data_IF_852825340744
#
_entry.id   IF_852825340744
#
_cell.length_a   1.000
_cell.length_b   1.000
_cell.length_c   1.000
_cell.angle_alpha   90.00
_cell.angle_beta   90.00
_cell.angle_gamma   90.00
#
_symmetry.space_group_name_H-M   'P 1'
#
loop_
_entity.id
_entity.type
_entity.pdbx_description
1 polymer ?
#
# COMPACT_ATOMS: atom_id res chain seq x y z
N UNK A 1 -20.82 -5.58 -1.64
CA UNK A 1 -19.44 -5.57 -1.16
C UNK A 1 -18.76 -4.10 -1.33
N UNK A 2 -18.63 -3.84 -2.32
CA UNK A 2 -18.13 -2.31 -2.60
C UNK A 2 -18.92 -0.78 -1.93
N UNK A 3 -20.36 -1.16 -2.43
CA UNK A 3 -20.92 -0.15 -1.32
C UNK A 3 -20.74 -0.18 0.01
N UNK A 4 -19.92 -1.35 0.99
CA UNK A 4 -19.67 -1.30 2.01
C UNK A 4 -18.22 -0.98 2.58
N UNK A 5 -17.67 -1.51 1.28
CA UNK A 5 -16.01 -0.80 1.84
C UNK A 5 -15.88 0.83 1.18
N UNK A 6 -17.09 1.02 0.36
CA UNK A 6 -17.13 2.68 0.22
C UNK A 6 -17.43 3.70 1.50
N UNK A 7 -19.08 3.20 2.19
CA UNK A 7 -19.36 3.60 3.18
C UNK A 7 -19.00 3.24 5.01
N UNK A 8 -18.14 2.37 4.64
CA UNK A 8 -17.91 2.02 5.96
C UNK A 8 -16.53 3.14 6.85
N UNK A 9 -16.92 3.53 7.65
CA UNK A 9 -15.91 4.30 8.87
C UNK A 9 -14.28 3.50 9.19
N UNK A 10 -14.35 1.94 8.79
CA UNK A 10 -13.31 1.28 9.19
C UNK A 10 -11.86 1.86 8.32
N UNK A 11 -10.81 1.72 8.89
CA UNK A 11 -9.68 2.21 8.18
C UNK A 11 -9.47 0.93 7.02
N UNK A 12 -9.01 1.12 5.88
CA UNK A 12 -9.11 0.73 4.82
C UNK A 12 -7.36 0.65 4.36
N UNK A 13 -7.29 -0.59 4.59
CA UNK A 13 -5.19 -0.79 3.90
C UNK A 13 -5.61 -1.81 2.57
N UNK A 14 -4.59 -1.16 1.87
CA UNK A 14 -4.13 -2.14 0.57
C UNK A 14 -2.59 -2.57 0.93
N UNK A 15 -2.84 -3.82 0.93
CA UNK A 15 -1.06 -4.48 0.48
C UNK A 15 -0.91 -5.29 -1.02
N UNK A 16 0.31 -4.61 -1.59
CA UNK A 16 0.79 -4.65 -2.77
C UNK A 16 1.29 -5.76 -2.86
N UNK A 17 0.87 -6.64 -4.17
CA UNK A 17 1.86 -7.76 -4.58
C UNK A 17 3.24 -7.70 -4.21
N UNK A 18 3.41 -8.84 -3.59
CA UNK A 18 5.32 -8.84 -3.49
C UNK A 18 5.90 -9.32 -5.29
N UNK A 19 5.22 -9.43 -6.07
CA UNK A 19 5.64 -9.92 -7.62
C UNK A 19 4.62 -9.63 -8.61
N UNK A 20 5.04 -8.83 -9.89
CA UNK A 20 4.49 -8.95 -10.98
C UNK A 20 3.58 -10.96 -11.04
N UNK A 21 2.55 -10.95 -10.69
CA UNK A 21 2.02 -12.38 -11.32
C UNK A 21 1.85 -12.96 -12.73
N UNK A 22 2.79 -13.54 -12.75
CA UNK A 22 3.48 -14.01 -14.95
C UNK A 22 1.52 -14.10 -14.98
N UNK A 23 1.30 -13.83 -16.17
CA UNK A 23 0.39 -13.78 -17.10
C UNK A 23 -0.73 -12.69 -16.63
N UNK A 24 -0.65 -12.10 -15.11
CA UNK A 24 -1.85 -11.52 -15.37
C UNK A 24 -1.42 -9.55 -14.87
N UNK A 25 -0.18 -9.19 -14.13
CA UNK A 25 0.44 -8.45 -14.24
C UNK A 25 2.05 -7.86 -14.92
N UNK A 26 1.77 -8.94 -15.70
CA UNK A 26 3.47 -8.50 -17.05
C UNK A 26 3.60 -7.01 -17.25
N UNK A 27 4.55 -6.32 -17.08
CA UNK A 27 5.11 -5.37 -17.24
C UNK A 27 3.87 -4.16 -16.06
N UNK A 28 3.16 -4.45 -15.34
CA UNK A 28 2.88 -3.46 -14.27
C UNK A 28 3.26 -3.15 -13.25
N UNK A 29 3.58 -1.62 -12.84
CA UNK A 29 3.98 -1.05 -11.87
C UNK A 29 3.23 -1.45 -10.40
N UNK A 30 3.70 -1.34 -9.65
CA UNK A 30 3.15 -1.30 -8.03
C UNK A 30 2.37 0.26 -8.35
N UNK A 31 2.81 1.62 -8.89
CA UNK A 31 1.25 2.31 -9.28
C UNK A 31 -0.09 2.31 -10.43
N UNK A 32 0.96 1.22 -11.21
CA UNK A 32 -0.22 0.60 -12.05
C UNK A 32 -1.82 -0.26 -11.56
N UNK A 33 -1.29 -1.06 -10.37
CA UNK A 33 -1.98 -1.88 -9.62
C UNK A 33 -3.16 -1.05 -8.85
N UNK A 34 -2.67 0.16 -8.75
CA UNK A 34 -3.61 1.26 -7.74
C UNK A 34 -4.23 1.51 -8.87
N UNK A 35 -3.64 2.44 -9.99
CA UNK A 35 -4.37 3.12 -10.99
C UNK A 35 -5.63 2.36 -11.68
N UNK A 36 -5.45 1.23 -11.40
CA UNK A 36 -6.23 -0.55 -12.29
C UNK A 36 -7.77 0.40 -10.79
N UNK A 37 -6.97 -0.48 -9.27
CA UNK A 37 -7.91 -0.26 -8.61
C UNK A 37 -9.06 1.02 -8.46
N UNK A 38 -8.59 2.25 -8.32
CA UNK A 38 -9.16 3.62 -8.83
C UNK A 38 -10.64 3.58 -10.17
N UNK A 39 -9.59 3.02 -11.06
CA UNK A 39 -10.76 2.93 -12.18
C UNK A 39 -11.63 2.04 -12.23
N UNK A 40 -11.38 1.14 -11.74
CA UNK A 40 -12.56 0.21 -10.80
C UNK A 40 -13.72 0.60 -10.24
N UNK A 41 -13.32 1.35 -9.37
CA UNK A 41 -13.98 1.70 -7.94
C UNK A 41 -13.32 2.91 -7.19
N UNK A 42 -13.43 4.14 -8.30
CA UNK A 42 -13.62 5.62 -8.14
C UNK A 42 -13.66 6.08 -7.21
N UNK A 43 -14.89 5.40 -6.00
CA UNK A 43 -15.39 6.09 -4.98
C UNK A 43 -14.40 5.81 -3.82
N UNK A 44 -13.64 4.87 -4.17
CA UNK A 44 -13.24 3.46 -2.90
C UNK A 44 -12.38 4.87 -2.64
N UNK A 45 -12.20 4.84 -1.16
CA UNK A 45 -11.27 5.84 -0.73
C UNK A 45 -9.91 4.84 0.52
N UNK A 46 -9.41 4.78 0.53
CA UNK A 46 -8.29 3.97 1.08
C UNK A 46 -7.53 5.03 2.37
N UNK A 47 -6.75 4.46 3.69
CA UNK A 47 -6.02 5.46 4.27
C UNK A 47 -4.55 4.99 4.52
N UNK A 48 -4.40 3.74 3.52
CA UNK A 48 -3.11 3.11 3.74
C UNK A 48 -3.10 2.24 2.59
N UNK A 49 -1.66 2.32 1.96
CA UNK A 49 -0.81 1.70 1.09
C UNK A 49 0.05 0.82 1.44
N UNK A 50 0.58 -0.69 2.02
CA UNK A 50 1.46 -0.93 1.94
C UNK A 50 2.21 -1.98 1.10
N UNK A 51 3.19 -1.20 0.64
CA UNK A 51 4.11 -1.93 -0.67
C UNK A 51 5.76 -2.04 0.25
N UNK A 52 6.29 -3.21 -0.04
CA UNK A 52 7.85 -3.63 0.31
C UNK A 52 8.62 -2.87 -0.56
N UNK A 53 9.30 -1.93 -0.24
CA UNK A 53 10.55 -1.64 -0.91
C UNK A 53 11.08 -2.08 -2.34
N UNK A 54 11.29 -3.27 -2.05
CA UNK A 54 12.21 -4.13 -3.05
C UNK A 54 11.50 -4.61 -4.46
N UNK A 55 9.67 -3.92 -4.11
CA UNK A 55 8.79 -4.04 -5.44
C UNK A 55 9.07 -2.80 -6.09
N UNK A 56 8.83 -1.62 -5.37
CA UNK A 56 8.54 -0.32 -5.97
C UNK A 56 9.48 -0.14 -6.54
N UNK A 57 9.15 0.26 -8.22
CA UNK A 57 9.66 0.74 -9.15
C UNK A 57 10.01 2.14 -8.77
N UNK A 58 8.94 3.39 -8.87
CA UNK A 58 8.48 4.09 -8.96
C UNK A 58 8.09 4.83 -7.01
N UNK A 59 8.57 5.42 -6.25
CA UNK A 59 8.53 5.41 -5.16
C UNK A 59 7.10 6.67 -5.03
N UNK A 60 7.38 7.67 -6.26
CA UNK A 60 6.88 9.39 -6.54
C UNK A 60 5.69 9.35 -6.99
N UNK A 61 5.88 8.26 -7.93
CA UNK A 61 4.20 7.67 -8.49
C UNK A 61 3.40 7.26 -8.05
N UNK A 62 4.00 6.16 -7.49
CA UNK A 62 3.08 5.29 -6.00
C UNK A 62 2.05 6.26 -5.05
N UNK A 63 3.39 7.02 -4.54
CA UNK A 63 2.69 8.42 -3.90
C UNK A 63 1.69 8.92 -3.96
N UNK A 64 1.76 9.57 -5.40
CA UNK A 64 1.28 10.49 -6.23
C UNK A 64 -0.63 9.78 -6.44
N UNK A 65 -0.56 8.35 -6.76
CA UNK A 65 -2.10 7.78 -6.61
C UNK A 65 -2.42 7.28 -5.82
N UNK A 66 -1.48 6.99 -5.07
CA UNK A 66 -2.37 6.56 -2.97
C UNK A 66 -2.54 7.78 -2.88
N UNK A 67 -2.18 9.30 -3.16
CA UNK A 67 -2.80 10.07 -2.46
C UNK A 67 -3.85 11.23 -3.15
N UNK A 68 -4.47 10.47 -4.43
CA UNK A 68 -5.16 10.76 -5.10
C UNK A 68 -6.45 10.12 -4.55
N UNK A 69 -5.94 8.32 -4.06
CA UNK A 69 -6.79 7.87 -3.23
C UNK A 69 -7.65 8.22 -2.03
N UNK A 70 -6.79 8.90 -1.42
CA UNK A 70 -6.70 9.56 -0.06
C UNK A 70 -5.89 9.06 1.23
N UNK A 71 -4.98 7.85 0.32
CA UNK A 71 -3.94 7.24 1.38
C UNK A 71 -2.44 7.67 1.37
N UNK A 72 -1.76 6.71 2.22
CA UNK A 72 -0.59 7.58 2.41
C UNK A 72 0.66 5.71 2.45
N UNK A 73 1.32 6.18 1.48
CA UNK A 73 2.12 5.03 1.23
C UNK A 73 3.15 4.83 2.38
N UNK A 74 2.86 3.39 2.93
CA UNK A 74 4.01 2.65 3.66
C UNK A 74 4.93 2.01 3.54
N UNK A 75 6.40 1.96 3.57
CA UNK A 75 7.37 1.25 2.73
C UNK A 75 7.75 0.32 4.15
N UNK A 76 7.21 -0.83 3.96
CA UNK A 76 7.70 -1.79 4.88
C UNK A 76 8.36 -3.04 4.27
N UNK A 77 9.59 -3.78 4.48
CA UNK A 77 10.30 -5.55 4.26
C UNK A 77 9.09 -6.05 4.77
N UNK A 78 8.37 -6.77 4.05
CA UNK A 78 6.89 -7.83 4.20
C UNK A 78 7.46 -8.88 3.78
N UNK A 79 9.02 -9.25 2.79
CA UNK A 79 8.94 -10.45 2.36
C UNK A 79 9.55 -11.12 3.21
N UNK A 80 10.18 -12.60 3.15
CA UNK A 80 10.66 -13.66 3.53
C UNK A 80 11.87 -14.10 2.57
N UNK A 81 13.04 -13.77 3.02
CA UNK A 81 14.35 -14.42 2.68
C UNK A 81 14.46 -13.55 1.06
N UNK A 82 15.45 -14.03 0.73
CA UNK A 82 15.40 -13.66 -1.27
C UNK A 82 14.76 -14.95 -2.18
N UNK A 83 14.75 -16.03 -1.32
CA UNK A 83 14.47 -17.10 -2.76
C UNK A 83 12.98 -17.25 -2.43
N UNK A 84 11.65 -16.64 -1.83
CA UNK A 84 10.34 -17.33 -1.85
C UNK A 84 9.58 -15.86 -2.07
N UNK A 85 8.70 -15.32 -2.43
CA UNK A 85 7.85 -14.48 -2.79
C UNK A 85 7.00 -14.50 -1.95
N UNK A 86 6.94 -14.34 -0.72
CA UNK A 86 6.03 -14.36 0.33
C UNK A 86 5.86 -13.91 0.74
N UNK A 87 4.80 -13.47 1.95
CA UNK A 87 4.57 -12.37 2.79
C UNK A 87 5.69 -12.86 4.29
N UNK A 88 6.07 -12.53 4.57
CA UNK A 88 6.26 -13.14 6.28
C UNK A 88 5.41 -12.61 6.95
N UNK A 89 4.56 -13.65 7.44
CA UNK A 89 3.48 -13.39 8.81
C UNK A 89 4.12 -12.29 9.81
N UNK A 90 5.03 -12.51 10.09
CA UNK A 90 5.09 -11.71 11.56
C UNK A 90 5.45 -9.99 11.06
N UNK A 91 6.43 -9.91 10.15
CA UNK A 91 6.61 -8.27 9.36
C UNK A 91 4.98 -8.04 8.44
N UNK A 92 4.63 -8.70 8.24
CA UNK A 92 3.12 -8.35 7.77
C UNK A 92 2.30 -8.12 8.98
N UNK A 93 2.82 -8.46 10.04
CA UNK A 93 1.87 -8.46 10.82
C UNK A 93 2.04 -6.98 11.84
N UNK A 94 3.50 -6.77 11.88
CA UNK A 94 4.10 -5.61 12.61
C UNK A 94 3.78 -4.47 11.59
N UNK A 95 3.66 -4.61 10.27
CA UNK A 95 2.99 -3.47 9.08
C UNK A 95 1.78 -3.47 9.19
N UNK A 96 0.75 -4.34 9.29
CA UNK A 96 -0.30 -4.03 9.88
C UNK A 96 -0.87 -3.13 11.77
N UNK A 97 0.19 -3.17 12.31
CA UNK A 97 -0.31 -3.05 13.57
C UNK A 97 0.30 -1.16 12.94
N UNK A 98 1.45 -0.61 12.82
CA UNK A 98 1.81 0.49 11.81
C UNK A 98 1.13 1.44 11.63
N UNK A 99 0.00 0.30 10.07
CA UNK A 99 -0.63 0.97 9.72
C UNK A 99 -2.13 1.55 10.03
N UNK A 100 -2.48 0.82 11.27
CA UNK A 100 -3.55 0.84 12.07
C UNK A 100 -3.72 2.03 13.67
N UNK A 101 -2.49 1.73 14.09
CA UNK A 101 -2.28 2.67 15.28
C UNK A 101 -1.70 3.79 14.78
N UNK A 102 -1.07 4.29 13.08
CA UNK A 102 -1.01 5.61 12.67
C UNK A 102 0.47 5.95 12.89
N UNK A 103 1.13 4.79 13.21
CA UNK A 103 2.84 5.30 13.16
C UNK A 103 2.77 5.52 11.74
N UNK A 104 2.32 6.52 11.28
CA UNK A 104 3.38 7.49 10.24
C UNK A 104 4.76 7.82 11.52
N UNK A 105 6.14 7.05 10.85
CA UNK A 105 7.07 6.85 11.70
C UNK A 105 7.18 8.08 12.98
N UNK A 106 7.80 8.27 13.65
CA UNK A 106 8.20 8.69 15.06
C UNK A 106 9.25 9.92 14.52
N UNK A 107 8.88 10.24 13.68
CA UNK A 107 9.43 12.10 13.20
C UNK A 107 8.26 12.89 12.72
N UNK A 108 8.26 13.53 13.80
CA UNK A 108 7.72 14.73 14.08
C UNK A 108 8.44 15.98 13.26
N UNK A 109 7.57 16.05 12.32
CA UNK A 109 7.79 17.85 11.63
C UNK A 109 8.50 18.39 12.37
N UNK A 110 9.64 18.64 12.87
CA UNK A 110 10.12 20.05 13.70
C UNK A 110 10.13 21.14 12.67
N UNK A 111 9.35 21.74 12.36
CA UNK A 111 8.66 22.89 11.93
C UNK A 111 7.74 23.77 12.43
N UNK A 112 8.18 24.17 13.62
CA UNK A 112 7.38 25.52 14.20
C UNK A 112 8.32 26.78 13.51
N UNK A 113 8.21 27.44 12.67
CA UNK A 113 8.01 29.03 12.98
C UNK A 113 7.17 29.55 12.00
#
# INVERSE_FOLDING_TARGET
MRQALVGTSARKVVVLNLSAQQGETDGMTSADHLRVLRQYAPDLRLDVVLADPSTVEDVTDLESVASAMGATVVLRQVRTGEALRHHDPLRLAAAFRDAFEGALGDVTDERQT
#
